data_IF_071773911865
#
_entry.id   IF_071773911865
#
_cell.length_a   1.000
_cell.length_b   1.000
_cell.length_c   1.000
_cell.angle_alpha   90.00
_cell.angle_beta   90.00
_cell.angle_gamma   90.00
#
_symmetry.space_group_name_H-M   'P 1'
#
loop_
_entity.id
_entity.type
_entity.pdbx_description
1 polymer ?
#
# COMPACT_ATOMS: atom_id res chain seq x y z
N UNK A 1 -11.50 1.09 9.70
CA UNK A 1 -10.83 1.75 8.42
C UNK A 1 -9.73 2.04 8.75
N UNK A 2 -8.58 0.88 8.17
CA UNK A 2 -6.94 1.25 8.10
C UNK A 2 -6.65 2.18 7.70
N UNK A 3 -5.46 2.89 8.57
CA UNK A 3 -4.95 3.91 7.74
C UNK A 3 -5.77 5.51 8.30
N UNK A 4 -5.57 6.63 7.45
CA UNK A 4 -4.52 6.17 6.46
C UNK A 4 -2.85 6.40 7.43
N UNK A 5 -2.08 5.75 7.01
CA UNK A 5 -0.71 5.32 7.24
C UNK A 5 0.55 6.65 6.37
N UNK A 6 1.13 7.05 7.13
CA UNK A 6 1.99 7.91 6.92
C UNK A 6 3.57 7.48 6.76
N UNK A 7 4.72 7.20 5.31
CA UNK A 7 5.32 6.76 5.60
C UNK A 7 6.26 7.32 4.72
N UNK A 8 7.32 7.33 5.71
CA UNK A 8 8.21 8.06 4.87
C UNK A 8 9.26 7.50 4.17
N UNK A 9 10.49 7.98 3.20
CA UNK A 9 11.20 6.81 2.95
C UNK A 9 11.82 5.80 2.95
N UNK A 10 11.69 4.74 2.69
CA UNK A 10 12.10 3.70 3.69
C UNK A 10 11.10 2.70 4.95
N UNK A 11 10.28 3.65 4.97
CA UNK A 11 9.32 2.97 5.77
C UNK A 11 8.25 2.50 5.49
N UNK A 12 7.85 1.73 6.30
CA UNK A 12 6.49 0.53 5.91
C UNK A 12 5.71 0.33 7.02
N UNK A 13 4.58 0.36 6.76
CA UNK A 13 3.33 -0.41 7.85
C UNK A 13 3.49 -1.85 8.01
N UNK A 14 2.77 -2.85 8.64
CA UNK A 14 2.62 -4.38 9.07
C UNK A 14 1.25 -4.31 9.27
N UNK A 15 1.04 -5.64 9.34
CA UNK A 15 -0.47 -6.46 10.36
C UNK A 15 -1.35 -5.20 9.75
N UNK A 16 -1.74 -5.17 8.33
CA UNK A 16 -2.65 -4.05 7.97
C UNK A 16 -4.01 -5.19 7.67
N UNK A 17 -4.97 -5.31 8.01
CA UNK A 17 -6.24 -6.05 7.79
C UNK A 17 -6.58 -6.04 6.40
N UNK A 18 -6.95 -7.17 5.87
CA UNK A 18 -7.36 -7.04 4.71
C UNK A 18 -9.05 -7.94 4.55
N UNK A 19 -9.68 -7.32 3.43
CA UNK A 19 -11.23 -8.10 3.38
C UNK A 19 -10.59 -10.02 2.88
N UNK A 20 -12.13 -10.08 3.56
CA UNK A 20 -11.91 -12.24 3.60
C UNK A 20 -11.78 -12.27 1.81
N UNK A 21 -11.37 -13.59 1.86
CA UNK A 21 -11.18 -14.21 0.52
C UNK A 21 -12.33 -13.94 -0.21
N UNK A 22 -12.64 -13.74 -1.50
CA UNK A 22 -13.26 -13.67 -2.36
C UNK A 22 -14.09 -12.36 -2.77
N UNK A 23 -13.36 -11.25 -1.55
CA UNK A 23 -13.51 -9.87 -1.63
C UNK A 23 -11.92 -8.78 -1.81
N UNK A 24 -12.61 -7.49 -2.81
CA UNK A 24 -11.21 -6.82 -2.97
C UNK A 24 -10.77 -5.95 -1.55
N UNK A 25 -9.52 -5.67 -1.29
CA UNK A 25 -9.55 -4.63 -0.77
C UNK A 25 -8.93 -3.74 -1.61
N UNK A 26 -9.39 -2.12 -1.07
CA UNK A 26 -8.96 -1.02 -1.85
C UNK A 26 -7.91 -0.91 -1.04
N UNK A 27 -6.55 -0.19 -2.02
CA UNK A 27 -5.44 0.59 -1.43
C UNK A 27 -5.24 1.63 -2.12
N UNK A 28 -5.92 2.72 -1.85
CA UNK A 28 -5.29 3.94 -1.87
C UNK A 28 -3.78 4.45 -1.33
N UNK A 29 -3.17 4.71 -2.42
CA UNK A 29 -1.66 5.71 -2.10
C UNK A 29 -1.77 6.86 -2.52
N UNK A 30 -1.04 8.17 -1.57
CA UNK A 30 -1.36 9.42 -1.93
C UNK A 30 0.29 9.69 -1.79
N UNK A 31 0.63 10.63 -3.21
CA UNK A 31 1.49 11.07 -3.46
C UNK A 31 1.39 12.86 -3.80
N UNK A 32 1.73 13.08 -2.44
CA UNK A 32 2.02 14.29 -3.02
C UNK A 32 2.86 15.48 -3.47
N UNK A 33 4.24 14.48 -3.44
CA UNK A 33 5.58 15.05 -4.25
C UNK A 33 5.42 15.36 -5.77
N UNK A 34 5.69 15.83 -5.90
CA UNK A 34 5.87 16.01 -7.95
C UNK A 34 6.74 15.35 -8.31
N UNK A 35 7.15 14.09 -7.55
CA UNK A 35 8.34 13.10 -8.18
C UNK A 35 7.35 11.98 -8.06
N UNK A 36 8.40 11.01 -9.00
CA UNK A 36 7.54 9.72 -8.86
C UNK A 36 7.78 8.99 -7.69
N UNK A 37 7.20 8.20 -6.68
CA UNK A 37 7.19 7.22 -5.70
C UNK A 37 6.73 5.88 -5.92
N UNK A 38 7.24 4.81 -5.20
CA UNK A 38 7.25 3.42 -5.30
C UNK A 38 7.09 2.75 -4.05
N UNK A 39 5.92 2.00 -4.07
CA UNK A 39 5.52 1.24 -3.26
C UNK A 39 5.59 -0.34 -3.32
N UNK A 40 5.92 -1.11 -1.89
CA UNK A 40 5.96 -2.59 -2.28
C UNK A 40 4.95 -2.68 -1.50
N UNK A 41 3.75 -3.90 -1.91
CA UNK A 41 3.22 -4.67 -1.38
C UNK A 41 3.43 -6.15 -0.77
N UNK A 42 2.98 -6.98 0.23
CA UNK A 42 3.69 -7.94 0.66
C UNK A 42 2.10 -8.68 1.46
N UNK A 43 1.65 -9.68 0.91
CA UNK A 43 0.33 -10.28 1.71
C UNK A 43 0.38 -11.67 1.94
N UNK A 44 1.08 -12.24 3.50
CA UNK A 44 0.96 -13.55 4.32
C UNK A 44 2.53 -13.55 3.34
N UNK A 45 2.43 -14.97 2.57
CA UNK A 45 3.36 -15.44 1.78
C UNK A 45 3.64 -15.64 0.30
N UNK A 46 2.67 -14.54 -0.02
CA UNK A 46 2.62 -14.31 -1.14
C UNK A 46 3.93 -13.72 -1.61
N UNK A 47 4.21 -13.79 -3.01
CA UNK A 47 5.43 -12.63 -3.99
C UNK A 47 4.77 -10.89 -3.38
N UNK A 48 6.28 -10.57 -2.69
CA UNK A 48 5.95 -9.27 -2.85
C UNK A 48 5.92 -8.47 -4.12
N UNK A 49 4.97 -7.39 -4.37
CA UNK A 49 4.22 -6.74 -5.79
C UNK A 49 5.43 -5.13 -5.29
N UNK A 50 5.51 -4.60 -6.38
CA UNK A 50 6.46 -3.09 -6.48
C UNK A 50 5.35 -2.62 -7.62
N UNK A 51 5.01 -0.98 -6.88
CA UNK A 51 3.89 -0.55 -7.78
C UNK A 51 4.81 0.70 -7.84
N UNK A 52 4.90 1.72 -8.92
CA UNK A 52 5.45 3.25 -9.01
C UNK A 52 3.76 3.86 -8.67
N UNK A 53 4.14 4.92 -7.95
CA UNK A 53 3.02 6.01 -7.82
C UNK A 53 3.50 6.98 -8.01
N UNK A 54 2.44 7.48 -9.06
CA UNK A 54 2.60 9.15 -9.72
C UNK A 54 2.15 9.80 -8.96
N UNK A 55 2.50 11.31 -8.86
CA UNK A 55 2.02 12.33 -8.55
C UNK A 55 0.51 12.43 -8.30
N UNK A 56 -0.14 12.55 -7.33
CA UNK A 56 -1.59 12.48 -7.31
C UNK A 56 -2.05 11.34 -6.05
N UNK A 57 -3.34 10.45 -6.61
CA UNK A 57 -3.87 9.43 -5.75
C UNK A 57 -4.11 8.04 -6.77
N UNK A 58 -3.54 7.51 -6.11
CA UNK A 58 -3.80 6.08 -6.57
C UNK A 58 -4.36 4.45 -6.11
N UNK A 59 -5.19 4.31 -6.43
CA UNK A 59 -6.01 3.18 -6.00
C UNK A 59 -5.41 1.59 -6.57
N UNK A 60 -5.60 0.82 -6.03
CA UNK A 60 -5.38 -0.42 -6.78
C UNK A 60 -5.94 -1.71 -5.55
N UNK A 61 -6.76 -2.37 -6.34
CA UNK A 61 -7.85 -3.57 -6.00
C UNK A 61 -7.66 -4.95 -5.91
N UNK A 62 -7.33 -5.41 -5.07
CA UNK A 62 -6.57 -7.01 -4.65
C UNK A 62 -7.39 -7.87 -3.74
N UNK A 63 -7.99 -9.11 -4.44
CA UNK A 63 -7.85 -9.84 -3.11
C UNK A 63 -6.78 -10.56 -2.08
N UNK A 64 -6.77 -10.03 -1.23
CA UNK A 64 -5.45 -10.98 -0.15
C UNK A 64 -6.15 -11.61 0.30
N UNK A 65 -7.25 -12.30 0.03
CA UNK A 65 -7.26 -13.21 0.98
C UNK A 65 -7.39 -13.20 2.68
N UNK A 66 -7.86 -12.21 2.87
CA UNK A 66 -7.92 -12.03 4.28
C UNK A 66 -6.75 -11.86 5.09
N UNK A 67 -5.35 -12.11 4.46
CA UNK A 67 -4.17 -11.89 5.39
C UNK A 67 -3.78 -10.92 5.57
N UNK A 68 -2.86 -10.95 6.46
CA UNK A 68 -2.16 -9.25 6.62
C UNK A 68 -1.83 -9.01 5.43
N UNK A 69 -1.77 -7.47 5.76
CA UNK A 69 -1.00 -7.17 4.54
C UNK A 69 0.42 -6.10 5.22
N UNK A 70 1.65 -6.15 4.04
CA UNK A 70 2.89 -4.81 4.67
C UNK A 70 2.74 -4.43 4.02
N UNK A 71 3.43 -3.33 3.39
CA UNK A 71 2.95 -1.82 2.81
C UNK A 71 4.87 -1.37 3.32
N UNK A 72 5.41 -0.97 2.12
CA UNK A 72 6.67 -0.44 2.41
C UNK A 72 6.93 0.84 1.24
N UNK A 73 7.18 1.72 1.77
CA UNK A 73 7.55 3.17 0.86
C UNK A 73 9.08 2.55 0.31
N UNK A 74 9.18 1.99 -0.77
CA UNK A 74 10.74 1.48 -1.60
C UNK A 74 11.31 3.06 -2.26
N UNK A 75 10.25 4.22 -2.64
CA UNK A 75 10.97 5.14 -3.10
C UNK A 75 11.48 6.35 -2.26
N UNK A 76 11.98 7.48 -2.72
CA UNK A 76 12.44 8.95 -2.53
C UNK A 76 11.79 9.48 -1.77
N UNK A 77 10.60 9.74 -2.28
CA UNK A 77 9.04 10.24 -1.70
C UNK A 77 8.02 10.07 -0.43
N UNK A 78 7.76 11.32 0.31
CA UNK A 78 6.74 10.18 1.27
C UNK A 78 5.15 9.81 0.86
N UNK A 79 4.87 8.56 1.23
CA UNK A 79 3.44 8.22 0.65
C UNK A 79 2.51 8.16 1.82
N UNK A 80 1.22 8.51 1.46
CA UNK A 80 0.30 8.30 2.24
C UNK A 80 -0.91 7.07 1.66
N UNK A 81 -1.30 5.54 2.88
CA UNK A 81 -1.18 4.72 2.49
C UNK A 81 -2.39 4.63 2.92
N UNK A 82 -4.11 3.92 2.36
CA UNK A 82 -4.91 3.62 3.38
C UNK A 82 -5.49 2.42 2.80
N UNK A 83 -6.54 1.46 3.44
CA UNK A 83 -7.26 0.29 2.96
C UNK A 83 -8.52 0.71 3.26
N UNK A 84 -9.63 -0.27 2.33
CA UNK A 84 -11.00 -0.15 2.66
C UNK A 84 -11.60 -1.33 2.45
#
# INVERSE_FOLDING_TARGET
MPGPFFLDSGEGQTVIPTRAAGKRTKVTVANFSPSLGRLSMKAGASPQEFEDIEPGEVSLERDFGGVLLTVQNEGNVPLTVKTE
#
